data_IF_292286968724
#
_entry.id   IF_292286968724
#
_cell.length_a   1.000
_cell.length_b   1.000
_cell.length_c   1.000
_cell.angle_alpha   90.00
_cell.angle_beta   90.00
_cell.angle_gamma   90.00
#
_symmetry.space_group_name_H-M   'P 1'
#
loop_
_entity.id
_entity.type
_entity.pdbx_description
1 polymer ?
#
# COMPACT_ATOMS: atom_id res chain seq x y z
N UNK A 1 -29.90 -19.38 -34.29
CA UNK A 1 -29.04 -20.18 -32.31
C UNK A 1 -27.77 -19.48 -32.55
N UNK A 2 -27.14 -18.50 -32.61
CA UNK A 2 -25.98 -18.33 -33.20
C UNK A 2 -25.71 -17.26 -32.36
N UNK A 3 -25.75 -16.30 -31.84
CA UNK A 3 -25.67 -15.40 -30.78
C UNK A 3 -25.09 -15.36 -29.43
N UNK A 4 -25.52 -16.64 -28.74
CA UNK A 4 -24.80 -17.11 -27.61
C UNK A 4 -23.89 -17.56 -27.37
N UNK A 5 -22.74 -18.34 -28.51
CA UNK A 5 -21.51 -18.64 -28.11
C UNK A 5 -20.70 -17.42 -27.95
N UNK A 6 -20.96 -16.12 -28.91
CA UNK A 6 -19.58 -15.48 -28.69
C UNK A 6 -19.95 -15.13 -27.71
N UNK A 7 -20.93 -14.64 -27.04
CA UNK A 7 -21.03 -13.41 -25.58
C UNK A 7 -20.21 -14.05 -24.59
N UNK A 8 -20.11 -15.91 -24.41
CA UNK A 8 -19.91 -16.59 -23.78
C UNK A 8 -17.96 -16.53 -23.82
N UNK A 9 -17.55 -16.42 -24.98
CA UNK A 9 -15.97 -16.39 -25.38
C UNK A 9 -15.52 -15.07 -25.06
N UNK A 10 -16.00 -14.04 -25.25
CA UNK A 10 -15.92 -12.74 -24.97
C UNK A 10 -15.72 -12.57 -23.24
N UNK A 11 -16.59 -13.18 -22.56
CA UNK A 11 -17.00 -13.10 -21.26
C UNK A 11 -16.40 -14.17 -20.43
N UNK A 12 -15.54 -14.73 -21.03
CA UNK A 12 -14.49 -15.87 -20.63
C UNK A 12 -12.96 -15.24 -20.86
N UNK A 13 -12.98 -14.60 -21.94
CA UNK A 13 -11.58 -14.04 -22.21
C UNK A 13 -11.59 -12.35 -21.72
N UNK A 14 -12.75 -11.93 -20.57
CA UNK A 14 -12.49 -10.94 -20.61
C UNK A 14 -12.21 -10.95 -18.87
N UNK A 15 -12.53 -12.17 -18.35
CA UNK A 15 -12.09 -12.76 -16.75
C UNK A 15 -10.80 -13.37 -17.03
N UNK A 16 -9.90 -13.63 -18.53
CA UNK A 16 -8.61 -14.22 -17.79
C UNK A 16 -7.70 -12.80 -18.25
N UNK A 17 -8.08 -11.92 -18.73
CA UNK A 17 -7.22 -10.66 -18.95
C UNK A 17 -7.23 -9.98 -17.44
N UNK A 18 -8.57 -9.73 -17.20
CA UNK A 18 -8.86 -9.29 -15.79
C UNK A 18 -7.50 -10.18 -14.49
N UNK A 19 -7.67 -11.65 -14.59
CA UNK A 19 -6.76 -12.13 -13.78
C UNK A 19 -5.42 -12.09 -13.84
N UNK A 20 -5.29 -12.27 -15.21
CA UNK A 20 -3.80 -11.75 -16.00
C UNK A 20 -2.75 -10.26 -15.28
N UNK A 21 -4.02 -9.49 -15.06
CA UNK A 21 -3.72 -7.98 -14.72
C UNK A 21 -3.37 -8.23 -13.13
N UNK A 22 -4.20 -8.89 -12.91
CA UNK A 22 -4.00 -8.70 -11.11
C UNK A 22 -2.92 -10.06 -10.84
N UNK A 23 -2.38 -10.78 -10.98
CA UNK A 23 -1.46 -11.15 -11.52
C UNK A 23 -0.28 -10.66 -11.28
N UNK A 24 -0.28 -9.47 -12.57
CA UNK A 24 0.88 -8.93 -12.72
C UNK A 24 0.89 -7.50 -11.71
N UNK A 25 0.11 -7.17 -11.07
CA UNK A 25 0.24 -6.41 -9.98
C UNK A 25 0.32 -7.12 -8.47
N UNK A 26 -0.03 -8.44 -8.07
CA UNK A 26 0.83 -9.30 -7.16
C UNK A 26 1.82 -9.26 -7.35
N UNK A 27 2.57 -9.93 -8.36
CA UNK A 27 3.78 -9.92 -8.44
C UNK A 27 4.63 -8.43 -8.45
N UNK A 28 4.42 -7.31 -8.77
CA UNK A 28 4.81 -6.38 -8.56
C UNK A 28 4.70 -5.49 -7.19
N UNK A 29 3.73 -5.97 -6.61
CA UNK A 29 3.73 -5.51 -5.06
C UNK A 29 5.07 -7.00 -4.12
N UNK A 30 4.67 -7.85 -4.67
CA UNK A 30 5.83 -8.92 -3.67
C UNK A 30 6.95 -8.37 -4.33
N UNK A 31 7.22 -8.44 -5.37
CA UNK A 31 8.72 -7.59 -5.31
C UNK A 31 9.20 -6.37 -5.15
N UNK A 32 8.30 -5.51 -4.63
CA UNK A 32 8.41 -4.54 -3.94
C UNK A 32 8.32 -4.35 -2.70
N UNK A 33 7.45 -5.51 -2.01
CA UNK A 33 7.83 -6.01 -0.29
C UNK A 33 9.34 -6.41 -0.43
N UNK A 34 9.69 -7.31 -1.21
CA UNK A 34 10.94 -7.81 -1.35
C UNK A 34 12.17 -7.19 -1.31
N UNK A 35 11.95 -6.08 -1.73
CA UNK A 35 12.95 -4.76 -2.02
C UNK A 35 13.07 -4.00 -0.68
N UNK A 36 11.84 -4.07 -0.18
CA UNK A 36 11.72 -2.88 1.12
C UNK A 36 12.50 -3.82 1.96
N UNK A 37 11.67 -5.12 2.22
CA UNK A 37 12.12 -6.21 3.25
C UNK A 37 13.77 -5.86 3.41
N UNK A 38 14.48 -6.02 2.56
CA UNK A 38 15.92 -6.25 2.48
C UNK A 38 16.61 -4.76 2.58
N UNK A 39 15.79 -3.88 2.57
CA UNK A 39 16.50 -2.53 2.75
C UNK A 39 16.49 -1.89 4.52
N UNK A 40 17.83 -1.80 4.83
CA UNK A 40 18.43 -1.88 6.22
C UNK A 40 18.31 0.10 5.93
N UNK A 41 17.46 0.75 7.35
CA UNK A 41 17.76 2.25 7.04
C UNK A 41 18.83 2.09 7.51
N UNK A 42 19.77 3.42 7.23
CA UNK A 42 20.96 3.43 7.85
C UNK A 42 20.82 4.63 8.91
N UNK A 43 21.38 5.74 9.53
CA UNK A 43 21.26 7.12 10.35
C UNK A 43 21.39 7.99 9.67
N UNK A 44 21.69 7.65 8.56
CA UNK A 44 21.43 8.93 7.30
C UNK A 44 20.39 8.97 6.90
N UNK A 45 19.63 7.94 6.31
CA UNK A 45 18.03 7.83 6.15
C UNK A 45 16.72 8.55 7.00
N UNK A 46 17.71 8.25 8.11
CA UNK A 46 16.61 8.93 9.28
C UNK A 46 16.69 10.30 9.42
N UNK A 47 17.91 10.39 9.61
CA UNK A 47 18.88 11.92 10.60
C UNK A 47 19.10 12.58 9.25
N UNK A 48 19.37 12.61 8.17
CA UNK A 48 19.93 13.21 6.74
C UNK A 48 21.59 13.26 7.10
N UNK A 49 21.43 14.98 7.06
CA UNK A 49 22.69 15.66 7.00
C UNK A 49 23.83 15.46 8.60
N UNK A 50 22.14 15.31 9.74
CA UNK A 50 22.37 15.61 10.98
C UNK A 50 23.13 14.36 11.39
N UNK A 51 23.61 13.37 10.76
CA UNK A 51 24.20 11.94 10.76
C UNK A 51 25.66 12.37 10.92
N UNK A 52 26.19 13.07 9.78
CA UNK A 52 27.54 13.38 9.79
C UNK A 52 27.78 14.42 10.71
N UNK A 53 27.51 14.86 11.49
CA UNK A 53 27.99 15.89 12.17
C UNK A 53 28.59 14.94 13.41
N UNK A 54 29.79 15.72 13.58
CA UNK A 54 30.97 15.19 14.30
C UNK A 54 30.22 14.91 15.99
N UNK A 55 28.95 15.62 16.75
CA UNK A 55 28.15 15.49 17.67
C UNK A 55 27.15 14.59 17.59
N UNK A 56 27.15 13.91 16.21
CA UNK A 56 25.62 13.10 16.54
C UNK A 56 25.63 11.88 17.25
N UNK A 57 26.41 10.98 17.47
CA UNK A 57 27.02 10.31 18.76
C UNK A 57 26.52 10.56 19.91
N UNK A 58 27.13 11.69 20.28
CA UNK A 58 26.97 12.36 21.85
C UNK A 58 25.31 12.97 22.17
N UNK A 59 24.55 12.95 21.25
CA UNK A 59 23.41 13.74 21.34
C UNK A 59 22.66 12.43 20.78
N UNK A 60 22.77 11.11 20.26
CA UNK A 60 22.26 10.12 20.09
C UNK A 60 22.15 9.80 21.49
N UNK A 61 23.40 9.34 22.01
CA UNK A 61 23.41 8.88 23.36
C UNK A 61 22.44 9.62 24.79
N UNK A 62 22.93 10.95 25.00
CA UNK A 62 21.86 11.46 25.45
C UNK A 62 20.46 11.68 25.21
N UNK A 63 20.26 11.44 23.94
CA UNK A 63 18.57 11.26 23.81
C UNK A 63 18.39 9.87 24.38
N UNK A 64 18.51 9.08 23.47
CA UNK A 64 18.34 7.81 24.61
C UNK A 64 18.62 7.35 25.85
N UNK A 65 19.27 8.32 26.59
CA UNK A 65 19.41 7.75 28.58
C UNK A 65 17.59 8.36 28.98
N UNK A 66 17.42 8.81 27.91
CA UNK A 66 15.90 9.58 28.98
C UNK A 66 14.50 8.58 28.31
N UNK A 67 14.04 7.83 29.58
CA UNK A 67 13.00 6.57 29.77
C UNK A 67 12.29 6.68 28.25
N UNK A 68 11.37 7.76 28.16
CA UNK A 68 10.34 8.36 27.63
C UNK A 68 10.90 7.83 26.17
N UNK A 69 11.99 8.14 25.78
CA UNK A 69 12.51 7.61 24.44
C UNK A 69 12.83 6.04 24.01
N UNK A 70 13.16 5.13 24.64
CA UNK A 70 12.96 4.07 24.84
C UNK A 70 11.73 2.78 25.13
N UNK A 71 10.39 3.79 25.27
CA UNK A 71 9.22 3.34 25.65
C UNK A 71 8.64 3.21 23.91
N UNK A 72 8.46 1.79 23.97
CA UNK A 72 7.59 0.67 22.96
C UNK A 72 6.76 1.49 22.57
N UNK A 73 6.53 2.53 21.76
CA UNK A 73 4.97 3.68 20.87
C UNK A 73 4.39 2.33 20.31
N UNK A 74 2.66 2.01 19.99
CA UNK A 74 2.26 1.50 19.35
C UNK A 74 1.94 2.48 18.08
N UNK A 75 2.78 2.11 17.05
CA UNK A 75 2.81 3.25 15.96
C UNK A 75 1.09 2.87 15.24
N UNK A 76 0.27 3.79 15.26
CA UNK A 76 -1.03 3.77 14.81
C UNK A 76 -1.55 2.77 13.50
N UNK A 77 -1.67 1.80 14.31
CA UNK A 77 -2.49 0.43 13.36
C UNK A 77 -3.53 1.31 12.43
N UNK A 78 -3.25 0.74 11.18
CA UNK A 78 -4.51 1.07 9.97
C UNK A 78 -6.18 0.36 10.66
N UNK A 79 -6.40 0.72 10.79
CA UNK A 79 -7.71 0.38 11.41
C UNK A 79 -8.19 -0.50 10.16
N UNK A 80 -8.86 -1.99 11.06
CA UNK A 80 -8.90 -3.00 9.66
C UNK A 80 -10.34 -2.51 9.07
N UNK A 81 -10.45 -3.10 7.95
CA UNK A 81 -11.41 -2.51 7.31
C UNK A 81 -12.85 -3.54 7.53
N UNK A 82 -13.71 -2.69 8.16
CA UNK A 82 -14.91 -3.65 8.05
C UNK A 82 -14.44 -5.26 7.12
N UNK A 83 -15.08 -6.14 7.49
CA UNK A 83 -14.85 -7.19 6.98
C UNK A 83 -15.65 -7.20 5.01
N UNK A 84 -15.63 -6.86 4.19
CA UNK A 84 -16.51 -6.54 2.79
C UNK A 84 -17.93 -7.12 3.06
N UNK A 85 -18.58 -5.84 3.32
CA UNK A 85 -19.95 -5.47 3.12
C UNK A 85 -19.80 -4.06 2.36
N UNK A 86 -20.77 -4.31 1.10
CA UNK A 86 -20.01 -2.47 1.00
C UNK A 86 -19.39 -1.95 0.17
N UNK A 87 -18.07 -2.42 -0.75
CA UNK A 87 -18.01 -1.47 -1.83
C UNK A 87 -18.39 -1.61 -3.00
N UNK A 88 -20.08 -1.67 -2.99
CA UNK A 88 -20.90 -1.60 -4.39
C UNK A 88 -21.48 -0.73 -4.22
N UNK A 89 -21.40 0.26 -2.87
CA UNK A 89 -22.12 1.53 -3.25
C UNK A 89 -21.11 2.89 -3.40
N UNK A 90 -19.97 2.77 -3.43
CA UNK A 90 -19.53 4.14 -3.55
C UNK A 90 -18.93 4.82 -4.68
N UNK A 91 -19.73 3.99 -5.74
CA UNK A 91 -19.38 4.53 -6.57
C UNK A 91 -20.69 4.73 -7.64
N UNK A 92 -21.45 5.68 -7.40
CA UNK A 92 -23.15 5.76 -8.22
C UNK A 92 -23.29 6.87 -6.64
N UNK A 93 -23.31 8.32 -7.14
CA UNK A 93 -23.76 9.55 -8.16
C UNK A 93 -22.76 10.77 -8.38
N UNK A 94 -22.89 10.96 -9.38
CA UNK A 94 -22.05 11.82 -9.80
C UNK A 94 -22.13 12.75 -11.52
N UNK A 95 -23.08 11.50 -12.34
CA UNK A 95 -23.49 12.23 -13.47
C UNK A 95 -24.47 11.43 -14.10
N UNK A 96 -25.41 11.91 -13.40
CA UNK A 96 -27.04 11.90 -13.53
C UNK A 96 -27.59 13.16 -13.14
N UNK A 97 -27.74 14.26 -13.66
CA UNK A 97 -28.88 14.65 -14.09
C UNK A 97 -28.84 15.36 -15.45
N UNK A 98 -30.26 14.61 -16.30
CA UNK A 98 -30.68 14.43 -17.68
C UNK A 98 -31.18 15.97 -18.10
N UNK A 99 -30.54 16.33 -19.03
CA UNK A 99 -31.62 17.49 -19.75
C UNK A 99 -33.18 17.77 -19.42
N UNK A 100 -33.58 18.35 -19.10
CA UNK A 100 -35.25 19.11 -18.86
C UNK A 100 -34.66 20.41 -18.96
#
# INVERSE_FOLDING_TARGET
MSSNARSFDEGSSHTTTRLAAERSRLNTTIGRLGKLNATKLKPADVYGNAAQSPAFEASLKRWRAHKENNVKVQLAMIPSRPDNTDIAGVYQEADRDPMA
#
